data_IF_761522909594
#
_entry.id   IF_761522909594
#
_cell.length_a   1.000
_cell.length_b   1.000
_cell.length_c   1.000
_cell.angle_alpha   90.00
_cell.angle_beta   90.00
_cell.angle_gamma   90.00
#
_symmetry.space_group_name_H-M   'P 1'
#
loop_
_entity.id
_entity.type
_entity.pdbx_description
1 polymer ?
#
# COMPACT_ATOMS: atom_id res chain seq x y z
N UNK A 1 24.49 1.76 15.38
CA UNK A 1 25.31 0.84 14.46
C UNK A 1 24.18 -0.07 14.29
N UNK A 2 23.84 0.56 12.69
CA UNK A 2 22.82 -0.82 12.22
C UNK A 2 23.60 -2.00 12.03
N UNK A 3 23.02 -2.69 12.96
CA UNK A 3 23.41 -4.52 12.20
C UNK A 3 22.67 -4.80 10.96
N UNK A 4 24.01 -5.68 10.29
CA UNK A 4 23.40 -5.92 8.78
C UNK A 4 23.62 -7.59 9.02
N UNK A 5 22.31 -8.21 8.27
CA UNK A 5 21.29 -9.13 8.16
C UNK A 5 21.89 -9.55 6.59
N UNK A 6 22.49 -11.20 6.91
CA UNK A 6 22.31 -12.37 5.93
C UNK A 6 20.40 -12.34 5.53
N UNK A 7 19.82 -12.59 4.31
CA UNK A 7 18.72 -13.19 4.10
C UNK A 7 18.74 -14.53 4.88
N UNK A 8 19.42 -15.41 4.95
CA UNK A 8 19.75 -16.77 5.14
C UNK A 8 19.87 -16.82 6.93
N UNK A 9 20.36 -15.86 7.44
CA UNK A 9 19.81 -15.59 8.81
C UNK A 9 18.56 -14.94 9.06
N UNK A 10 18.11 -14.16 8.32
CA UNK A 10 16.65 -14.04 8.44
C UNK A 10 15.97 -15.07 8.26
N UNK A 11 15.76 -15.85 7.29
CA UNK A 11 14.95 -17.55 7.27
C UNK A 11 14.94 -17.91 8.19
N UNK A 12 15.81 -18.64 8.65
CA UNK A 12 16.07 -18.83 10.27
C UNK A 12 14.97 -18.34 11.79
N UNK A 13 15.00 -16.95 10.97
CA UNK A 13 14.29 -16.61 12.13
C UNK A 13 12.55 -16.40 11.67
N UNK A 14 12.22 -17.58 11.59
CA UNK A 14 10.45 -18.07 11.11
C UNK A 14 9.49 -18.33 12.19
N UNK A 15 9.85 -18.40 13.74
CA UNK A 15 9.21 -18.92 14.94
C UNK A 15 8.56 -17.66 15.45
N UNK A 16 7.00 -17.99 16.11
CA UNK A 16 6.74 -16.85 17.07
C UNK A 16 7.26 -16.39 18.10
N UNK A 17 8.78 -17.05 18.74
CA UNK A 17 9.51 -16.42 20.03
C UNK A 17 10.48 -15.19 19.30
N UNK A 18 10.63 -16.01 17.87
CA UNK A 18 11.68 -15.26 17.15
C UNK A 18 11.53 -14.65 15.49
N UNK A 19 10.79 -14.49 15.51
CA UNK A 19 10.11 -13.86 14.15
C UNK A 19 10.86 -12.71 13.69
N UNK A 20 11.29 -12.53 12.29
CA UNK A 20 11.77 -11.62 11.90
C UNK A 20 11.01 -11.22 10.29
N UNK A 21 10.96 -10.48 9.97
CA UNK A 21 10.29 -9.75 8.33
C UNK A 21 11.10 -8.58 7.96
N UNK A 22 11.50 -8.56 6.70
CA UNK A 22 12.23 -7.68 5.97
C UNK A 22 10.99 -6.78 5.12
N UNK A 23 10.90 -5.22 5.28
CA UNK A 23 10.26 -5.06 4.62
C UNK A 23 11.23 -3.72 4.15
N UNK A 24 11.50 -3.22 3.11
CA UNK A 24 11.89 -2.19 1.95
C UNK A 24 13.54 -2.51 2.51
N UNK A 25 13.93 -3.59 2.43
CA UNK A 25 15.47 -4.08 3.23
C UNK A 25 15.76 -3.74 4.11
N UNK A 26 14.83 -3.35 4.96
CA UNK A 26 14.70 -3.08 6.18
C UNK A 26 14.51 -4.86 7.12
N UNK A 27 15.34 -4.95 8.35
CA UNK A 27 14.87 -5.97 8.82
C UNK A 27 14.10 -5.70 10.32
N UNK A 28 12.81 -5.83 10.73
CA UNK A 28 12.19 -5.71 12.02
C UNK A 28 12.16 -7.15 12.33
N UNK A 29 12.26 -6.80 13.79
CA UNK A 29 11.55 -7.92 14.96
C UNK A 29 10.16 -8.19 15.70
N UNK A 30 9.34 -8.80 15.18
CA UNK A 30 8.18 -8.58 15.17
C UNK A 30 7.64 -10.10 15.99
N UNK A 31 8.67 -10.88 16.93
CA UNK A 31 8.15 -11.56 17.82
C UNK A 31 7.26 -10.85 19.38
N UNK A 32 7.47 -9.60 19.53
CA UNK A 32 7.03 -9.10 20.32
C UNK A 32 5.60 -8.57 19.93
N UNK A 33 5.30 -8.36 18.73
CA UNK A 33 4.30 -7.64 18.18
C UNK A 33 3.36 -8.50 17.79
N UNK A 34 3.46 -9.93 17.90
CA UNK A 34 2.86 -11.30 17.52
C UNK A 34 1.00 -11.09 17.84
N UNK A 35 0.67 -10.56 18.88
CA UNK A 35 -0.42 -10.47 19.57
C UNK A 35 -1.13 -9.17 19.52
N UNK A 36 -0.12 -7.98 19.56
CA UNK A 36 -0.38 -6.82 19.25
C UNK A 36 -1.33 -6.51 17.92
N UNK A 37 -0.48 -7.61 16.79
CA UNK A 37 -0.52 -7.19 15.54
C UNK A 37 -2.36 -7.30 15.18
N UNK A 38 -2.98 -5.47 14.65
CA UNK A 38 -4.22 -6.31 14.09
C UNK A 38 -4.87 -6.64 13.04
N UNK A 39 -3.88 -6.94 12.01
CA UNK A 39 -4.31 -7.75 11.13
C UNK A 39 -4.08 -9.65 11.33
N UNK A 40 -3.76 -9.79 12.74
CA UNK A 40 -3.65 -10.92 13.27
C UNK A 40 -2.10 -11.37 12.65
N UNK A 41 -2.03 -12.90 13.78
CA UNK A 41 -0.32 -13.20 14.25
C UNK A 41 -0.29 -14.05 12.71
N UNK A 42 -1.04 -14.51 12.27
CA UNK A 42 -0.91 -15.76 11.34
C UNK A 42 -0.38 -14.96 10.13
N UNK A 43 -0.32 -13.77 9.62
CA UNK A 43 0.06 -13.23 8.26
C UNK A 43 1.31 -12.20 8.83
N UNK A 44 1.78 -12.62 9.74
CA UNK A 44 2.75 -12.41 10.55
C UNK A 44 3.76 -13.54 10.52
N UNK A 45 3.06 -14.62 11.21
CA UNK A 45 3.95 -16.10 10.72
C UNK A 45 4.21 -16.48 9.53
N UNK A 46 3.55 -16.36 8.37
CA UNK A 46 3.38 -16.75 7.39
C UNK A 46 4.71 -15.99 6.27
N UNK A 47 4.35 -14.90 6.65
CA UNK A 47 6.11 -14.21 6.46
C UNK A 47 6.99 -14.25 7.04
N UNK A 48 7.41 -14.91 8.27
CA UNK A 48 8.36 -14.87 9.36
C UNK A 48 9.53 -15.07 8.29
N UNK A 49 10.72 -14.82 8.61
CA UNK A 49 11.88 -15.08 7.75
C UNK A 49 11.90 -15.07 6.46
N UNK A 50 11.10 -13.88 5.75
CA UNK A 50 10.40 -13.76 4.94
C UNK A 50 10.40 -12.23 4.42
N UNK A 51 10.82 -11.52 2.84
CA UNK A 51 10.21 -10.68 2.35
C UNK A 51 8.59 -10.13 2.51
N UNK A 52 8.08 -9.39 3.69
CA UNK A 52 6.99 -8.77 3.67
C UNK A 52 6.56 -7.92 2.69
N UNK A 53 7.20 -7.25 2.06
CA UNK A 53 7.43 -5.57 1.84
C UNK A 53 6.21 -5.60 0.90
N UNK A 54 5.79 -6.62 -0.27
CA UNK A 54 4.72 -6.53 -0.90
C UNK A 54 3.65 -6.17 -0.17
N UNK A 55 2.81 -7.29 0.74
CA UNK A 55 2.26 -7.57 1.68
C UNK A 55 1.92 -6.42 2.90
N UNK A 56 2.95 -5.83 2.88
CA UNK A 56 2.85 -4.45 4.03
C UNK A 56 2.30 -3.54 3.12
N UNK A 57 2.98 -3.88 1.55
CA UNK A 57 2.13 -2.18 0.95
C UNK A 57 0.76 -2.54 0.57
N UNK A 58 0.40 -3.80 0.14
CA UNK A 58 -0.52 -3.78 -0.47
C UNK A 58 -2.56 -4.10 0.77
N UNK A 59 -1.55 -3.89 1.41
CA UNK A 59 -2.82 -3.92 2.78
C UNK A 59 -2.95 -2.26 3.31
N UNK A 60 -2.24 -1.21 2.70
CA UNK A 60 -2.12 -0.04 3.21
C UNK A 60 -2.01 0.77 4.85
N UNK A 61 -1.18 -0.15 5.02
CA UNK A 61 -1.15 0.17 6.39
C UNK A 61 -0.84 1.97 6.74
N UNK A 62 -1.39 2.79 7.46
CA UNK A 62 -1.84 4.26 8.40
C UNK A 62 -0.36 4.58 8.07
N UNK A 63 -0.14 5.73 7.90
CA UNK A 63 1.78 6.74 8.02
C UNK A 63 1.84 6.59 9.19
N UNK A 64 1.04 6.73 10.71
CA UNK A 64 1.16 6.13 12.09
C UNK A 64 2.12 4.92 12.12
N UNK A 65 1.19 3.41 11.78
CA UNK A 65 2.20 2.36 11.37
C UNK A 65 2.86 2.52 10.81
N UNK A 66 3.32 2.63 9.91
CA UNK A 66 4.65 2.97 9.29
C UNK A 66 5.69 3.61 10.13
N UNK A 67 5.17 4.63 11.00
CA UNK A 67 6.37 5.38 11.89
C UNK A 67 6.24 4.23 12.90
N UNK A 68 5.37 3.80 13.43
CA UNK A 68 5.62 2.44 14.63
C UNK A 68 6.23 1.76 14.36
N UNK A 69 6.65 0.87 12.90
CA UNK A 69 7.34 -0.11 12.84
C UNK A 69 8.58 0.08 13.20
N UNK A 70 9.23 1.32 13.12
CA UNK A 70 10.88 1.60 13.65
C UNK A 70 10.82 1.23 14.81
N UNK A 71 10.11 1.53 16.21
CA UNK A 71 10.52 0.97 17.09
C UNK A 71 11.14 -0.88 17.12
N UNK A 72 10.77 -1.64 16.05
CA UNK A 72 10.74 -2.98 15.91
C UNK A 72 11.87 -2.76 14.90
N UNK A 73 13.00 -1.98 14.66
CA UNK A 73 14.03 -1.60 13.40
C UNK A 73 15.23 -2.71 13.92
N UNK A 74 15.55 -3.73 14.00
CA UNK A 74 16.68 -4.31 13.88
C UNK A 74 18.15 -3.57 13.30
N UNK A 75 18.01 -4.41 11.97
CA UNK A 75 18.86 -4.00 11.21
C UNK A 75 18.74 -3.71 10.13
N UNK A 76 19.49 -3.97 8.53
CA UNK A 76 19.23 -3.77 6.78
C UNK A 76 19.93 -4.81 7.07
N UNK A 77 19.63 -5.34 5.65
CA UNK A 77 19.78 -6.52 4.67
C UNK A 77 21.50 -5.98 3.93
N UNK A 78 22.43 -6.95 4.17
CA UNK A 78 23.70 -6.72 3.18
C UNK A 78 23.81 -6.28 2.34
N UNK A 79 24.58 -5.04 1.26
CA UNK A 79 23.97 -4.83 0.49
C UNK A 79 24.21 -5.52 -0.55
N UNK A 80 24.76 -6.83 -0.72
CA UNK A 80 24.98 -7.53 -1.81
C UNK A 80 23.60 -8.47 -2.04
N UNK A 81 22.63 -8.48 -0.78
CA UNK A 81 21.95 -9.44 -1.17
C UNK A 81 20.59 -8.69 -1.18
N UNK A 82 20.61 -6.89 -1.24
CA UNK A 82 19.36 -5.93 -1.13
C UNK A 82 19.06 -6.54 -2.51
N UNK A 83 17.62 -6.34 -2.22
CA UNK A 83 17.07 -6.06 -3.98
C UNK A 83 16.48 -4.95 -4.17
N UNK A 84 15.82 -4.30 -5.55
CA UNK A 84 15.77 -2.97 -5.91
C UNK A 84 14.16 -3.08 -5.32
N UNK A 85 14.36 -1.95 -4.05
CA UNK A 85 13.39 -0.84 -3.90
C UNK A 85 12.72 -0.29 -4.56
N UNK A 86 11.75 -0.76 -5.92
CA UNK A 86 10.62 -0.15 -6.51
C UNK A 86 9.95 0.38 -5.65
N UNK A 87 10.33 1.72 -5.16
CA UNK A 87 9.71 2.58 -4.66
C UNK A 87 8.23 2.85 -5.72
N UNK A 88 7.16 1.93 -5.88
CA UNK A 88 5.92 3.33 -6.74
C UNK A 88 6.38 4.81 -6.53
N UNK A 89 7.33 5.15 -7.37
CA UNK A 89 6.92 6.58 -7.57
C UNK A 89 5.32 6.55 -8.09
N UNK A 90 4.17 6.84 -6.51
CA UNK A 90 3.34 7.14 -6.79
C UNK A 90 3.71 8.43 -7.29
N UNK A 91 3.44 8.50 -8.52
CA UNK A 91 3.18 9.58 -9.28
C UNK A 91 1.97 10.31 -8.22
N UNK A 92 2.41 11.32 -7.80
CA UNK A 92 1.72 12.17 -7.14
C UNK A 92 0.97 13.07 -8.06
N UNK A 93 0.02 12.75 -8.88
CA UNK A 93 -0.89 12.92 -9.31
C UNK A 93 -1.38 12.71 -7.83
N UNK A 94 -1.92 14.00 -6.82
CA UNK A 94 -2.40 15.01 -7.15
C UNK A 94 -3.37 14.93 -8.47
N UNK A 95 -4.23 13.83 -8.80
CA UNK A 95 -5.55 14.02 -9.16
C UNK A 95 -6.35 14.87 -8.80
N UNK A 96 -5.94 16.06 -8.77
CA UNK A 96 -7.03 17.06 -9.01
C UNK A 96 -7.85 16.37 -10.07
N UNK A 97 -8.93 15.82 -9.75
CA UNK A 97 -10.16 15.66 -10.08
C UNK A 97 -10.81 16.09 -11.37
N UNK A 98 -9.46 16.17 -12.40
CA UNK A 98 -10.15 16.52 -13.85
C UNK A 98 -11.31 15.24 -14.06
N UNK A 99 -12.15 15.61 -13.12
CA UNK A 99 -13.90 15.15 -13.55
C UNK A 99 -13.61 15.22 -15.14
N UNK A 100 -13.48 14.29 -15.84
CA UNK A 100 -13.42 14.13 -17.26
C UNK A 100 -14.87 14.32 -17.92
N UNK A 101 -14.79 16.07 -18.06
CA UNK A 101 -15.73 16.38 -18.49
C UNK A 101 -16.22 15.79 -20.25
N UNK A 102 -15.76 14.92 -20.36
CA UNK A 102 -16.20 13.73 -21.65
C UNK A 102 -17.08 12.74 -21.33
N UNK A 103 -16.98 12.17 -20.21
CA UNK A 103 -17.21 11.01 -19.09
C UNK A 103 -18.70 11.57 -18.83
N UNK A 104 -18.85 13.06 -18.23
CA UNK A 104 -19.84 13.76 -17.97
C UNK A 104 -20.80 14.05 -19.15
N UNK A 105 -20.33 14.86 -20.32
CA UNK A 105 -20.90 14.85 -21.03
C UNK A 105 -21.46 13.41 -22.21
N UNK A 106 -20.75 12.56 -22.14
CA UNK A 106 -21.24 10.90 -22.71
C UNK A 106 -22.76 10.52 -22.48
N UNK A 107 -22.81 10.80 -20.60
CA UNK A 107 -23.97 10.29 -19.92
C UNK A 107 -25.10 10.95 -19.71
N UNK A 108 -25.06 12.24 -19.66
CA UNK A 108 -25.45 13.59 -19.24
C UNK A 108 -25.90 14.24 -20.95
N UNK A 109 -25.27 14.03 -21.71
CA UNK A 109 -26.12 14.53 -23.23
C UNK A 109 -26.89 14.06 -23.74
N UNK A 110 -27.14 12.80 -23.78
CA UNK A 110 -28.54 12.20 -24.02
C UNK A 110 -29.39 13.17 -23.48
N UNK A 111 -29.52 13.12 -22.04
CA UNK A 111 -31.08 13.89 -21.39
C UNK A 111 -30.88 14.92 -21.46
N UNK A 112 -29.83 15.78 -21.32
CA UNK A 112 -29.74 16.97 -21.19
C UNK A 112 -30.39 17.82 -22.93
N UNK A 113 -30.10 16.72 -23.64
CA UNK A 113 -30.22 17.44 -25.38
C UNK A 113 -31.63 17.42 -25.40
N UNK A 114 -32.05 16.05 -24.70
CA UNK A 114 -33.94 15.52 -24.69
C UNK A 114 -34.69 16.51 -24.24
N UNK A 115 -33.87 17.05 -23.14
CA UNK A 115 -34.97 18.28 -22.30
C UNK A 115 -34.66 19.26 -22.86
N UNK A 116 -33.82 19.67 -23.71
CA UNK A 116 -33.55 20.94 -24.10
C UNK A 116 -34.13 21.24 -25.11
N UNK A 117 -34.08 20.26 -26.31
CA UNK A 117 -35.33 19.90 -27.39
C UNK A 117 -36.50 19.81 -27.05
N UNK A 118 -37.10 19.29 -25.85
CA UNK A 118 -39.19 19.27 -25.08
C UNK A 118 -38.69 20.90 -24.86
N UNK A 119 -37.93 21.58 -24.62
CA UNK A 119 -38.05 22.78 -24.03
C UNK A 119 -38.78 23.33 -25.40
N UNK A 120 -37.44 23.56 -26.57
CA UNK A 120 -37.75 24.21 -27.17
C UNK A 120 -38.79 24.22 -28.61
N UNK A 121 -39.16 23.23 -28.44
CA UNK A 121 -40.93 22.66 -29.13
C UNK A 121 -41.61 23.67 -28.19
N UNK A 122 -41.87 22.87 -27.23
CA UNK A 122 -42.83 23.77 -25.76
C UNK A 122 -42.74 25.08 -26.21
N UNK A 123 -41.69 26.06 -26.09
CA UNK A 123 -41.81 27.63 -26.02
C UNK A 123 -42.19 27.61 -27.77
N UNK A 124 -42.21 26.72 -28.72
CA UNK A 124 -42.33 27.30 -30.42
C UNK A 124 -44.34 26.74 -30.51
N UNK A 125 -44.39 26.33 -30.09
CA UNK A 125 -45.50 25.64 -30.27
C UNK A 125 -46.48 26.50 -29.09
N UNK A 126 -46.27 26.79 -28.38
CA UNK A 126 -47.26 27.58 -27.73
C UNK A 126 -47.38 29.49 -28.20
#
# INVERSE_FOLDING_TARGET
MTQLFTRKEIEERNRKDNAAIIIDNVVYDVSKFMEDHPGGVEVLLDNAGKDASRCFRDVGHSDDAKLWRGEFKIGEIVKEEQWEVICQEVNSSSGEDELTLRGFLEVWFPPVAFAALALLTYVYLL
#
